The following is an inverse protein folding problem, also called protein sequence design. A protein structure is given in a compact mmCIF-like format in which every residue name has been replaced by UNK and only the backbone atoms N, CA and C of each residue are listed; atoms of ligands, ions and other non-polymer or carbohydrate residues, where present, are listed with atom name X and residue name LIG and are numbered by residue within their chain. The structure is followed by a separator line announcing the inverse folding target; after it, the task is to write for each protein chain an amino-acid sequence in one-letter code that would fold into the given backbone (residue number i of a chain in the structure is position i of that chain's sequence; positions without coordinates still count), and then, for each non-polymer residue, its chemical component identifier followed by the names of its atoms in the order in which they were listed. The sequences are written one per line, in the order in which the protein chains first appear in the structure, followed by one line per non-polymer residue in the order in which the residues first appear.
data_IF_329389644852
#
_entry.id   IF_329389644852
#
_cell.length_a   1.000
_cell.length_b   1.000
_cell.length_c   1.000
_cell.angle_alpha   90.00
_cell.angle_beta   90.00
_cell.angle_gamma   90.00
#
_symmetry.space_group_name_H-M   'P 1'
#
loop_
_entity.id
_entity.type
_entity.pdbx_description
1 polymer ?
#
# COMPACT_ATOMS: atom_id res chain seq x y z
N UNK A 1 27.30 -2.77 21.48
CA UNK A 1 25.77 -2.97 22.34
C UNK A 1 24.96 -3.66 20.54
N UNK A 2 24.22 -4.17 21.08
CA UNK A 2 23.41 -4.17 19.68
C UNK A 2 22.65 -3.60 19.30
N UNK A 3 22.31 -2.96 18.22
CA UNK A 3 21.26 -1.92 18.02
C UNK A 3 19.96 -2.11 17.94
N UNK A 4 19.27 -1.79 19.49
CA UNK A 4 18.05 -2.03 19.86
C UNK A 4 17.02 -1.74 18.68
N UNK A 5 16.16 -2.55 18.40
CA UNK A 5 15.05 -1.88 17.81
C UNK A 5 14.41 -0.80 17.49
N UNK A 6 14.96 0.18 16.67
CA UNK A 6 13.90 1.68 16.88
C UNK A 6 12.14 1.37 16.94
N UNK A 7 11.79 0.87 18.05
CA UNK A 7 9.98 0.72 17.77
C UNK A 7 9.07 1.69 17.89
N UNK A 8 9.62 2.96 17.33
CA UNK A 8 9.19 4.23 16.95
C UNK A 8 8.71 4.31 15.87
N UNK A 9 9.61 3.95 15.09
CA UNK A 9 9.92 4.04 13.47
C UNK A 9 8.74 2.93 13.26
N UNK A 10 9.46 1.22 13.73
CA UNK A 10 8.37 0.32 13.44
C UNK A 10 7.07 0.61 13.86
N UNK A 11 6.52 0.94 14.79
CA UNK A 11 4.84 1.51 15.15
C UNK A 11 4.47 2.31 14.45
N UNK A 12 5.30 3.44 13.63
CA UNK A 12 4.73 4.52 12.64
C UNK A 12 4.30 3.53 11.01
N UNK A 13 5.21 3.12 10.74
CA UNK A 13 4.70 2.22 9.48
C UNK A 13 4.25 1.21 9.81
N UNK A 14 3.73 0.53 11.28
CA UNK A 14 2.47 -0.32 11.54
C UNK A 14 1.28 0.13 11.02
N UNK A 15 1.60 0.95 12.04
CA UNK A 15 -0.03 2.56 11.31
C UNK A 15 -0.18 2.68 9.92
N UNK A 16 0.78 3.03 9.45
CA UNK A 16 0.26 3.01 8.13
C UNK A 16 0.07 1.70 7.24
N UNK A 17 0.41 0.73 7.77
CA UNK A 17 0.19 -0.55 6.98
C UNK A 17 -1.40 -0.72 6.97
N UNK A 18 -1.54 -1.06 8.32
CA UNK A 18 -3.14 -1.17 8.77
C UNK A 18 -4.27 0.00 8.45
N UNK A 19 -3.78 1.37 7.95
CA UNK A 19 -4.66 2.18 7.29
C UNK A 19 -4.64 1.80 6.07
N UNK A 20 -3.61 1.75 5.59
CA UNK A 20 -3.85 1.39 4.30
C UNK A 20 -4.25 0.27 3.64
N UNK A 21 -4.24 -1.21 4.53
CA UNK A 21 -4.98 -2.15 3.84
C UNK A 21 -6.23 -1.93 4.45
N UNK A 22 -6.91 -1.57 5.36
CA UNK A 22 -7.84 -1.04 5.48
C UNK A 22 -8.77 -0.14 4.49
N UNK A 23 -7.98 0.50 3.84
CA UNK A 23 -8.48 1.48 2.85
C UNK A 23 -8.69 0.30 1.48
N UNK A 24 -8.67 -0.80 1.49
CA UNK A 24 -8.43 -2.02 -0.06
C UNK A 24 -9.60 -2.02 -0.37
N UNK A 25 -10.26 -2.56 0.66
CA UNK A 25 -11.84 -2.53 0.37
C UNK A 25 -12.46 -1.90 -0.21
N UNK A 26 -12.23 -0.92 0.24
CA UNK A 26 -12.94 0.90 -0.31
C UNK A 26 -12.43 1.46 -1.57
N UNK A 27 -11.52 0.85 -1.61
CA UNK A 27 -10.81 1.27 -3.02
C UNK A 27 -11.46 -0.15 -4.02
N UNK A 28 -11.32 -1.29 -4.25
CA UNK A 28 -11.71 -2.36 -5.03
C UNK A 28 -13.64 -2.17 -5.06
N UNK A 29 -13.97 -1.59 -4.47
CA UNK A 29 -15.51 -1.49 -4.27
C UNK A 29 -15.87 -0.24 -5.35
N UNK A 30 -14.83 1.04 -4.68
CA UNK A 30 -15.25 2.41 -5.44
C UNK A 30 -14.87 2.09 -7.39
N UNK A 31 -13.71 1.18 -7.16
CA UNK A 31 -13.20 1.42 -8.88
C UNK A 31 -14.44 0.07 -9.38
N UNK A 32 -14.72 -0.98 -8.78
CA UNK A 32 -16.01 -1.73 -9.32
C UNK A 32 -17.14 -0.92 -9.61
N UNK A 33 -17.52 -0.11 -8.68
CA UNK A 33 -18.53 0.91 -9.03
C UNK A 33 -18.49 1.58 -9.97
N UNK A 34 -17.34 2.46 -10.08
CA UNK A 34 -17.21 3.46 -11.35
C UNK A 34 -16.89 2.67 -12.98
N UNK A 35 -16.15 0.84 -12.65
CA UNK A 35 -15.66 0.15 -13.96
C UNK A 35 -17.13 0.33 -14.62
N UNK A 36 -18.47 -0.25 -13.71
CA UNK A 36 -19.48 -0.63 -14.50
C UNK A 36 -20.32 0.67 -15.50
N UNK A 37 -20.12 1.70 -15.18
CA UNK A 37 -20.06 2.72 -16.18
C UNK A 37 -19.12 2.81 -17.09
N UNK A 38 -18.06 2.14 -16.95
CA UNK A 38 -16.99 2.24 -18.15
C UNK A 38 -16.92 0.95 -19.20
N UNK A 39 -16.48 1.22 -20.66
CA UNK A 39 -16.56 0.00 -21.29
C UNK A 39 -15.22 0.23 -21.86
N UNK A 40 -14.92 -1.49 -22.60
CA UNK A 40 -13.45 -1.72 -23.45
C UNK A 40 -12.16 -1.02 -22.25
N UNK A 41 -11.37 -0.46 -22.77
CA UNK A 41 -9.73 -0.24 -22.24
C UNK A 41 -9.99 0.10 -20.98
N UNK A 42 -10.88 1.37 -20.86
CA UNK A 42 -11.08 2.24 -19.61
C UNK A 42 -11.42 1.48 -18.34
N UNK A 43 -12.48 0.96 -18.61
CA UNK A 43 -13.16 0.20 -17.20
C UNK A 43 -11.64 -1.20 -16.81
N UNK A 44 -10.82 -1.58 -17.81
CA UNK A 44 -9.96 -2.59 -17.75
C UNK A 44 -8.36 -1.51 -16.60
N UNK A 45 -8.38 -0.43 -16.93
CA UNK A 45 -7.67 0.31 -16.03
C UNK A 45 -8.14 0.69 -14.96
N UNK A 46 -9.19 0.95 -14.52
CA UNK A 46 -9.87 1.06 -13.49
C UNK A 46 -9.78 -0.03 -12.63
N UNK A 47 -9.92 -1.10 -13.25
CA UNK A 47 -9.92 -2.63 -12.55
C UNK A 47 -8.85 -2.82 -12.15
N UNK A 48 -7.47 -2.06 -12.63
CA UNK A 48 -6.21 -2.25 -12.27
C UNK A 48 -5.58 -1.59 -10.96
N UNK A 49 -5.98 -0.17 -10.57
CA UNK A 49 -5.93 0.17 -9.80
C UNK A 49 -6.01 -0.32 -8.44
N UNK A 50 -6.89 -1.23 -7.77
CA UNK A 50 -6.15 -1.49 -6.77
C UNK A 50 -5.13 -2.60 -6.57
N UNK A 51 -5.12 -3.08 -7.91
CA UNK A 51 -3.70 -3.90 -8.02
C UNK A 51 -2.22 -2.71 -7.80
N UNK A 52 -2.61 -1.63 -8.45
CA UNK A 52 -1.45 -0.64 -7.93
C UNK A 52 -1.13 0.08 -6.78
N UNK A 53 -2.50 0.19 -6.01
CA UNK A 53 -2.22 0.29 -4.89
C UNK A 53 -1.72 -0.37 -3.65
N UNK A 54 -1.69 -1.91 -4.08
CA UNK A 54 -1.13 -3.04 -3.29
C UNK A 54 0.43 -2.71 -3.59
N UNK A 55 0.64 -2.56 -4.63
CA UNK A 55 2.11 -2.51 -5.51
C UNK A 55 2.74 -1.40 -4.37
N UNK A 56 2.09 0.03 -4.58
CA UNK A 56 2.48 0.90 -3.66
C UNK A 56 2.66 0.64 -2.22
N UNK A 57 2.16 0.12 -1.69
CA UNK A 57 1.99 -0.34 -0.37
C UNK A 57 3.42 -1.20 -0.04
N UNK A 58 3.62 -2.13 -1.08
CA UNK A 58 4.93 -3.47 -0.77
C UNK A 58 5.80 -2.07 -1.34
N UNK A 59 6.01 -1.59 -2.27
CA UNK A 59 7.05 -0.93 -2.87
C UNK A 59 7.24 0.38 -1.77
N UNK A 60 6.36 1.06 -0.62
CA UNK A 60 7.01 1.50 0.77
C UNK A 60 7.46 1.04 1.65
N UNK A 61 6.69 -0.30 2.02
CA UNK A 61 7.56 -1.25 2.85
C UNK A 61 9.36 -1.69 2.72
N UNK A 62 9.28 -1.87 1.42
CA UNK A 62 10.50 -2.35 0.98
C UNK A 62 11.20 -0.76 1.29
N UNK A 63 11.17 0.19 0.65
CA UNK A 63 11.85 0.96 0.42
C UNK A 63 12.14 1.66 2.31
N UNK A 64 11.55 1.41 3.10
CA UNK A 64 11.24 1.50 4.52
C UNK A 64 12.28 0.81 5.05
N UNK A 65 12.15 -0.58 4.74
CA UNK A 65 12.63 -1.60 4.84
C UNK A 65 14.51 -1.21 4.51
N UNK A 66 14.42 -1.32 3.69
CA UNK A 66 15.92 -0.95 2.89
C UNK A 66 16.65 0.68 3.60
N UNK A 67 15.63 1.58 3.72
CA UNK A 67 16.81 2.30 4.48
C UNK A 67 16.83 2.22 5.76
N UNK A 68 15.62 1.22 6.92
CA UNK A 68 15.93 1.53 7.90
C UNK A 68 17.66 0.14 8.23
N UNK A 69 17.64 -0.87 6.83
CA UNK A 69 18.78 -1.59 6.90
C UNK A 69 20.13 -0.90 6.84
N UNK A 70 20.19 0.46 6.25
CA UNK A 70 21.01 1.27 5.92
C UNK A 70 21.74 2.12 6.90
N UNK A 71 20.62 2.46 8.11
CA UNK A 71 20.77 2.84 8.94
C UNK A 71 21.20 2.61 10.14
N UNK A 72 21.61 1.42 9.96
CA UNK A 72 22.22 0.92 11.04
C UNK A 72 23.90 0.35 10.51
#
# INVERSE_FOLDING_TARGET
MAPGIDIRGVLGVLILVVIATALVPTIATSCSAAAACLTGAAAIMVNLVPLFYVIGIVLALVTWATAYAKAR
#
